data_IF_502089673772
#
_entry.id   IF_502089673772
#
_cell.length_a   1.000
_cell.length_b   1.000
_cell.length_c   1.000
_cell.angle_alpha   90.00
_cell.angle_beta   90.00
_cell.angle_gamma   90.00
#
_symmetry.space_group_name_H-M   'P 1'
#
loop_
_entity.id
_entity.type
_entity.pdbx_description
1 polymer ?
#
# COMPACT_ATOMS: atom_id res chain seq x y z
N UNK A 1 7.46 -23.45 -4.13
CA UNK A 1 6.82 -22.26 -3.85
C UNK A 1 7.43 -22.33 -1.95
N UNK A 2 7.91 -20.68 -1.92
CA UNK A 2 8.99 -20.17 -0.68
C UNK A 2 8.27 -19.86 0.04
N UNK A 3 7.56 -19.84 0.63
CA UNK A 3 6.62 -19.66 1.81
C UNK A 3 7.20 -18.27 2.48
N UNK A 4 8.34 -18.46 2.96
CA UNK A 4 8.96 -16.93 3.91
C UNK A 4 9.06 -15.83 2.44
N UNK A 5 9.16 -16.16 1.35
CA UNK A 5 9.19 -15.58 0.30
C UNK A 5 7.63 -14.58 0.21
N UNK A 6 6.82 -15.82 -0.10
CA UNK A 6 5.13 -15.05 0.12
C UNK A 6 4.90 -14.30 0.92
N UNK A 7 5.31 -14.56 2.06
CA UNK A 7 4.96 -14.03 3.65
C UNK A 7 5.40 -12.40 3.56
N UNK A 8 6.96 -12.27 3.34
CA UNK A 8 7.33 -10.90 2.65
C UNK A 8 6.87 -9.96 1.72
N UNK A 9 6.48 -10.84 0.64
CA UNK A 9 5.64 -10.15 -0.03
C UNK A 9 4.18 -9.52 -0.22
N UNK A 10 3.57 -10.25 1.09
CA UNK A 10 1.84 -10.05 1.45
C UNK A 10 2.59 -8.84 2.10
N UNK A 11 3.37 -8.75 3.25
CA UNK A 11 4.26 -8.08 3.90
C UNK A 11 4.25 -6.81 3.94
N UNK A 12 5.05 -6.91 2.86
CA UNK A 12 5.73 -5.63 1.96
C UNK A 12 4.46 -5.05 1.19
N UNK A 13 3.82 -6.16 0.33
CA UNK A 13 2.33 -5.14 -0.29
C UNK A 13 1.24 -4.80 0.81
N UNK A 14 1.14 -5.10 1.74
CA UNK A 14 0.20 -4.65 2.96
C UNK A 14 0.94 -3.16 3.15
N UNK A 15 2.12 -3.32 3.59
CA UNK A 15 2.91 -2.02 4.05
C UNK A 15 3.26 -0.84 3.35
N UNK A 16 3.33 -0.91 1.78
CA UNK A 16 2.79 -0.16 1.11
C UNK A 16 1.40 0.28 0.59
N UNK A 17 0.59 -0.99 0.35
CA UNK A 17 -0.61 -0.39 -0.23
C UNK A 17 -1.76 0.67 1.00
N UNK A 18 -0.80 0.13 2.01
CA UNK A 18 -1.40 1.17 3.16
C UNK A 18 -0.65 2.53 3.66
N UNK A 19 0.02 2.24 3.69
CA UNK A 19 1.23 3.20 3.88
C UNK A 19 0.43 4.94 3.47
N UNK A 20 0.25 4.19 1.99
CA UNK A 20 0.01 5.26 0.70
C UNK A 20 -0.91 5.77 1.25
N UNK A 21 -2.01 5.10 1.59
CA UNK A 21 -3.59 6.03 1.95
C UNK A 21 -3.55 6.09 3.43
N UNK A 22 -2.99 5.72 4.15
CA UNK A 22 -2.94 6.47 5.57
C UNK A 22 -2.24 7.15 6.53
N UNK A 23 -0.64 6.54 6.27
CA UNK A 23 0.81 6.68 6.98
C UNK A 23 0.69 8.12 5.75
N UNK A 24 1.03 8.14 4.50
CA UNK A 24 1.46 9.58 4.00
C UNK A 24 0.49 10.55 4.02
N UNK A 25 -0.81 10.23 3.88
CA UNK A 25 -1.46 11.79 4.12
C UNK A 25 -1.62 12.39 5.76
N UNK A 26 -1.48 11.46 6.54
CA UNK A 26 -1.14 11.65 7.71
C UNK A 26 -0.01 12.55 8.29
N UNK A 27 0.97 11.97 7.42
CA UNK A 27 2.70 12.55 7.91
C UNK A 27 2.54 14.22 6.67
N UNK A 28 1.88 14.47 6.03
CA UNK A 28 1.47 15.07 5.04
C UNK A 28 0.78 16.61 5.70
N UNK A 29 -0.43 15.95 6.37
CA UNK A 29 -0.85 17.02 7.59
C UNK A 29 -0.95 17.28 8.71
N UNK A 30 0.59 16.85 9.38
CA UNK A 30 1.23 17.44 10.25
C UNK A 30 2.77 18.32 9.87
N UNK A 31 3.24 17.57 8.66
CA UNK A 31 4.67 17.60 8.98
C UNK A 31 4.20 18.95 7.09
N UNK A 32 3.50 18.94 6.63
CA UNK A 32 3.64 19.75 5.19
C UNK A 32 4.14 19.09 3.92
N UNK A 33 4.72 19.43 2.98
CA UNK A 33 5.49 18.88 2.32
C UNK A 33 7.10 18.13 2.69
N UNK A 34 7.32 18.49 3.58
CA UNK A 34 8.63 17.55 4.62
C UNK A 34 7.57 16.15 4.90
N UNK A 35 6.87 15.88 5.36
CA UNK A 35 6.12 14.59 5.81
C UNK A 35 5.89 13.82 4.86
N UNK A 36 5.04 14.66 3.98
CA UNK A 36 4.66 13.46 2.67
C UNK A 36 5.67 13.12 1.84
N UNK A 37 7.09 14.13 1.99
CA UNK A 37 8.49 13.73 1.52
C UNK A 37 9.12 12.51 1.89
N UNK A 38 9.32 12.21 3.44
CA UNK A 38 9.48 11.63 4.62
C UNK A 38 8.76 10.20 4.15
N UNK A 39 7.39 10.39 4.13
CA UNK A 39 6.89 9.20 4.15
C UNK A 39 6.88 8.27 2.65
N UNK A 40 6.86 9.57 1.77
CA UNK A 40 7.31 8.57 0.38
C UNK A 40 8.65 8.20 0.51
N UNK A 41 9.74 8.73 1.21
CA UNK A 41 11.08 8.09 1.31
C UNK A 41 10.70 6.76 1.84
N UNK A 42 10.33 6.56 3.34
CA UNK A 42 9.97 5.71 3.76
C UNK A 42 8.94 4.38 3.26
N UNK A 43 7.96 4.59 3.00
CA UNK A 43 7.33 3.63 2.12
C UNK A 43 7.62 3.14 0.76
N UNK A 44 7.96 3.71 -0.11
CA UNK A 44 8.47 3.56 -1.73
C UNK A 44 9.51 3.22 -1.28
N UNK A 45 10.96 3.65 -0.48
CA UNK A 45 12.19 3.25 -0.74
C UNK A 45 12.09 1.41 0.08
N UNK A 46 11.41 1.50 1.24
CA UNK A 46 10.76 0.17 1.81
C UNK A 46 10.54 -1.04 1.26
N UNK A 47 9.31 -0.57 0.49
CA UNK A 47 9.18 -1.51 -0.30
C UNK A 47 10.00 -2.06 -1.97
N UNK A 48 10.28 -0.93 -2.15
CA UNK A 48 11.54 -1.00 -3.43
C UNK A 48 12.46 -2.04 -3.28
N UNK A 49 13.36 -2.07 -1.57
CA UNK A 49 14.17 -2.78 -1.24
C UNK A 49 13.98 -4.21 -1.14
N UNK A 50 12.60 -4.24 -0.37
CA UNK A 50 12.17 -5.87 -0.35
C UNK A 50 11.88 -6.30 -1.55
N UNK A 51 10.94 -5.79 -2.25
CA UNK A 51 11.24 -6.08 -3.58
C UNK A 51 12.48 -6.30 -4.37
N UNK A 52 13.34 -5.67 -4.38
CA UNK A 52 14.77 -5.93 -5.34
C UNK A 52 15.92 -6.90 -4.78
N UNK A 53 16.10 -6.51 -3.37
CA UNK A 53 16.91 -7.03 -2.15
C UNK A 53 16.92 -8.55 -1.42
N UNK A 54 15.25 -8.06 -0.97
CA UNK A 54 15.01 -9.51 -0.08
C UNK A 54 14.16 -10.24 -0.99
N UNK A 55 14.22 -10.12 -2.16
CA UNK A 55 13.19 -11.02 -3.08
C UNK A 55 11.58 -11.56 -2.51
N UNK A 56 11.55 -10.60 -1.82
CA UNK A 56 9.67 -10.69 -1.38
C UNK A 56 8.52 -10.65 -2.29
N UNK A 57 9.11 -9.65 -3.53
CA UNK A 57 8.09 -9.90 -4.50
C UNK A 57 8.70 -10.49 -6.03
N UNK A 58 8.32 -11.63 -6.35
CA UNK A 58 9.37 -12.01 -7.64
C UNK A 58 8.83 -10.74 -9.39
N UNK A 59 10.20 -10.12 -9.05
CA UNK A 59 10.59 -9.12 -10.06
C UNK A 59 11.71 -9.55 -11.03
N UNK A 60 11.85 -9.28 -12.55
CA UNK A 60 12.81 -9.17 -12.96
C UNK A 60 13.27 -7.56 -13.11
N UNK A 61 14.92 -7.51 -13.25
CA UNK A 61 14.71 -6.13 -13.24
C UNK A 61 14.28 -5.56 -13.79
N UNK A 62 13.73 -4.34 -13.44
CA UNK A 62 12.91 -3.06 -14.14
C UNK A 62 12.07 -3.35 -14.19
N UNK A 63 10.99 -4.15 -13.30
CA UNK A 63 9.53 -3.66 -13.20
C UNK A 63 9.03 -3.91 -11.92
N UNK A 64 10.01 -2.56 -11.15
CA UNK A 64 9.69 -2.03 -9.71
C UNK A 64 8.22 -1.71 -9.81
N UNK A 65 7.91 -0.52 -10.53
CA UNK A 65 6.46 0.05 -10.57
C UNK A 65 5.51 -0.98 -9.94
N UNK A 66 5.31 -2.03 -10.70
CA UNK A 66 4.09 -2.41 -11.10
C UNK A 66 3.85 -3.50 -9.75
N UNK A 67 4.53 -3.80 -9.42
CA UNK A 67 4.65 -4.83 -7.92
C UNK A 67 4.33 -4.17 -6.53
N UNK A 68 4.50 -2.42 -6.78
CA UNK A 68 4.00 -1.72 -5.65
C UNK A 68 2.38 -1.34 -6.25
N UNK A 69 2.29 -0.77 -7.32
CA UNK A 69 1.06 -0.12 -7.80
C UNK A 69 0.05 -1.45 -7.49
N UNK A 70 0.20 -2.79 -7.84
CA UNK A 70 -0.95 -3.57 -7.32
C UNK A 70 -1.68 -3.18 -5.63
N UNK A 71 -0.92 -3.26 -4.89
CA UNK A 71 -0.95 -3.33 -3.71
C UNK A 71 -1.71 -1.54 -3.44
N UNK A 72 -1.37 -1.27 -4.01
CA UNK A 72 -1.71 0.49 -3.94
C UNK A 72 -3.14 0.41 -4.20
N UNK A 73 -3.45 0.17 -5.57
CA UNK A 73 -4.73 0.03 -6.26
C UNK A 73 -5.48 -0.63 -5.62
N UNK A 74 -5.22 -2.06 -4.90
CA UNK A 74 -6.48 -3.10 -4.28
C UNK A 74 -6.64 -2.24 -2.70
N UNK A 75 -5.67 -1.44 -2.17
CA UNK A 75 -5.95 -0.94 -1.02
C UNK A 75 -7.06 0.53 -1.40
N UNK A 76 -7.02 1.18 -2.30
CA UNK A 76 -7.89 1.90 -2.74
C UNK A 76 -8.91 1.50 -3.13
N UNK A 77 -8.80 0.25 -3.80
CA UNK A 77 -9.96 0.15 -4.48
C UNK A 77 -11.08 -0.56 -3.50
N UNK A 78 -10.16 -1.59 -2.04
CA UNK A 78 -11.43 -1.82 -1.23
C UNK A 78 -11.51 -1.00 0.17
N UNK A 79 -10.59 -0.40 0.53
CA UNK A 79 -10.60 1.01 1.30
C UNK A 79 -10.82 2.04 1.05
N UNK A 80 -10.93 2.43 -0.11
CA UNK A 80 -11.45 3.57 -0.69
C UNK A 80 -9.72 4.83 -0.38
N UNK A 81 -9.86 6.15 -0.62
CA UNK A 81 -8.49 7.18 -0.77
C UNK A 81 -9.21 8.20 0.45
N UNK A 82 -8.24 8.37 1.02
CA UNK A 82 -7.92 9.58 1.80
C UNK A 82 -6.88 10.26 1.75
N UNK A 83 -7.43 11.46 1.27
CA UNK A 83 -6.60 12.78 0.80
C UNK A 83 -6.62 14.19 2.13
N UNK A 84 -5.47 14.89 2.27
CA UNK A 84 -5.16 16.18 2.67
C UNK A 84 -6.54 17.08 2.04
N UNK A 85 -7.45 17.78 2.79
CA UNK A 85 -8.26 18.99 2.03
C UNK A 85 -7.60 20.06 3.36
N UNK A 86 -7.34 21.67 2.28
CA UNK A 86 -6.52 22.76 2.88
C UNK A 86 -7.42 22.89 3.96
N UNK A 87 -8.98 22.84 4.14
CA UNK A 87 -9.75 23.22 5.19
C UNK A 87 -10.06 22.18 6.14
N UNK A 88 -10.45 21.14 5.98
CA UNK A 88 -10.83 20.19 6.64
C UNK A 88 -10.33 19.25 6.96
N UNK A 89 -9.06 19.06 6.91
CA UNK A 89 -7.66 18.67 7.20
C UNK A 89 -8.02 17.04 6.49
N UNK A 90 -7.56 15.75 7.11
CA UNK A 90 -7.66 14.17 6.57
C UNK A 90 -9.35 14.15 5.95
N UNK A 91 -9.53 14.32 5.12
CA UNK A 91 -11.28 13.77 4.65
C UNK A 91 -10.64 12.45 3.48
N UNK A 92 -12.18 11.80 3.49
CA UNK A 92 -11.91 10.62 2.35
C UNK A 92 -12.37 11.23 1.09
N UNK A 93 -11.17 11.50 0.18
CA UNK A 93 -11.22 11.50 -1.54
C UNK A 93 -12.16 10.38 -1.74
N UNK A 94 -12.32 8.78 -2.01
CA UNK A 94 -13.42 8.52 -2.71
C UNK A 94 -13.74 6.89 -1.25
N UNK A 95 -14.62 6.38 -1.59
CA UNK A 95 -15.18 5.35 -1.01
C UNK A 95 -14.82 3.95 -2.03
N UNK A 96 -14.60 2.96 -1.29
CA UNK A 96 -13.93 1.71 -1.91
C UNK A 96 -15.39 0.93 -1.80
N UNK A 97 -15.37 -0.27 -2.68
CA UNK A 97 -16.29 -1.06 -2.96
C UNK A 97 -16.73 -1.42 -1.36
N UNK A 98 -15.79 -1.46 -0.17
CA UNK A 98 -16.72 -1.87 0.81
C UNK A 98 -16.87 -1.20 1.87
N UNK A 99 -17.28 -0.03 1.30
CA UNK A 99 -17.02 1.35 2.30
C UNK A 99 -18.61 1.04 3.02
N UNK A 100 -19.21 1.34 4.20
CA UNK A 100 -19.78 1.65 4.84
C UNK A 100 -19.64 3.35 5.72
N UNK A 101 -20.43 4.17 5.98
CA UNK A 101 -20.25 5.83 6.45
C UNK A 101 -20.32 5.67 8.21
N UNK A 102 -19.17 5.87 8.72
CA UNK A 102 -18.97 6.20 10.02
C UNK A 102 -17.78 6.11 10.57
N UNK A 103 -16.96 7.01 11.51
CA UNK A 103 -15.63 6.70 11.79
C UNK A 103 -15.13 5.50 12.41
N UNK A 104 -16.15 4.78 13.02
CA UNK A 104 -15.72 2.92 12.58
C UNK A 104 -15.30 2.68 11.13
N UNK A 105 -15.63 3.31 10.01
CA UNK A 105 -15.48 3.59 8.77
C UNK A 105 -13.93 3.32 8.44
N UNK A 106 -13.17 4.69 9.23
CA UNK A 106 -11.93 4.66 9.17
C UNK A 106 -10.80 3.48 9.60
N UNK A 107 -11.74 2.77 10.63
CA UNK A 107 -10.85 1.11 10.90
C UNK A 107 -11.49 0.19 9.52
N UNK A 108 -12.35 0.11 9.00
CA UNK A 108 -13.09 -0.75 8.16
C UNK A 108 -11.53 -0.23 6.85
N UNK A 109 -11.95 1.16 6.78
CA UNK A 109 -10.76 1.41 5.50
C UNK A 109 -9.22 0.63 5.68
N UNK A 110 -9.01 0.93 7.13
CA UNK A 110 -7.79 0.67 7.46
C UNK A 110 -7.35 -0.86 7.14
N UNK A 111 -8.38 -2.06 7.94
CA UNK A 111 -8.94 -3.26 7.45
C UNK A 111 -9.02 -3.45 5.94
N UNK A 112 -9.49 -2.77 5.02
CA UNK A 112 -9.80 -3.55 3.72
C UNK A 112 -8.78 -2.71 2.97
N UNK A 113 -7.87 -1.67 3.31
CA UNK A 113 -6.81 -1.53 2.94
C UNK A 113 -5.73 -2.45 3.19
N UNK A 114 -5.80 -3.09 3.84
CA UNK A 114 -4.90 -3.83 4.58
C UNK A 114 -4.99 -5.27 3.95
N UNK A 115 -6.37 -5.68 4.04
CA UNK A 115 -6.37 -6.81 2.93
C UNK A 115 -6.51 -7.15 1.61
N UNK A 116 -6.92 -5.75 0.71
CA UNK A 116 -6.58 -5.81 -0.24
C UNK A 116 -4.84 -5.71 -0.85
N UNK A 117 -4.00 -5.05 -0.07
CA UNK A 117 -2.71 -5.05 -0.06
C UNK A 117 -2.07 -6.50 -0.20
N UNK A 118 -2.49 -7.30 1.06
CA UNK A 118 -2.20 -8.66 1.32
C UNK A 118 -2.64 -9.48 0.26
N UNK A 119 -3.96 -9.59 -0.46
CA UNK A 119 -3.98 -10.25 -1.07
C UNK A 119 -3.65 -9.65 -2.62
N UNK A 120 -3.22 -8.24 -3.30
CA UNK A 120 -1.76 -8.18 -3.78
C UNK A 120 -0.85 -8.55 -4.00
N UNK A 121 -0.04 -8.60 -2.79
CA UNK A 121 1.10 -9.23 -2.57
C UNK A 121 1.34 -10.49 -2.72
N UNK A 122 -0.33 -11.62 -2.27
CA UNK A 122 0.30 -12.86 -2.80
C UNK A 122 -0.38 -12.87 -4.41
N UNK A 123 -1.05 -12.44 -4.83
CA UNK A 123 -1.30 -12.56 -6.59
C UNK A 123 -0.50 -12.36 -7.31
N UNK A 124 0.64 -10.98 -6.88
CA UNK A 124 1.64 -10.70 -7.93
C UNK A 124 2.87 -12.06 -7.62
N UNK A 125 3.16 -12.46 -6.45
CA UNK A 125 4.15 -13.77 -6.26
C UNK A 125 3.79 -15.06 -7.14
N UNK A 126 2.08 -15.33 -7.03
CA UNK A 126 1.56 -16.42 -7.70
C UNK A 126 1.85 -16.34 -9.08
N UNK A 127 1.34 -15.17 -9.75
CA UNK A 127 1.45 -14.86 -11.39
C UNK A 127 2.86 -14.79 -11.83
N UNK A 128 3.84 -13.79 -11.16
CA UNK A 128 5.16 -13.99 -11.50
C UNK A 128 6.25 -14.62 -10.83
N UNK A 129 5.45 -15.76 -10.27
CA UNK A 129 6.81 -17.42 -9.98
C UNK A 129 7.86 -17.52 -10.79
N UNK A 130 7.80 -17.74 -12.01
CA UNK A 130 8.27 -18.03 -13.05
C UNK A 130 9.71 -16.90 -13.66
N UNK A 131 9.57 -15.65 -12.81
CA UNK A 131 10.81 -14.19 -13.05
C UNK A 131 11.16 -14.42 -12.30
N UNK A 132 11.56 -15.74 -11.40
CA UNK A 132 13.00 -15.92 -10.41
C UNK A 132 14.12 -17.22 -11.47
#
# INVERSE_FOLDING_TARGET
MDLRRIFTGMCTGAFVGFGVFTIWPSSLARWNWLGGWLAAGIIITTGWLVNHYASGMPNRGNGAWVDMALPIWLSALLGGTVILDPVNGLVRGAYGIFHGANTGAALMTIFLQLVGATLAGYLLYTMRRSDV
#
